data_IF_842891761744
#
_entry.id   IF_842891761744
#
_cell.length_a   1.000
_cell.length_b   1.000
_cell.length_c   1.000
_cell.angle_alpha   90.00
_cell.angle_beta   90.00
_cell.angle_gamma   90.00
#
_symmetry.space_group_name_H-M   'P 1'
#
loop_
_entity.id
_entity.type
_entity.pdbx_description
1 polymer ?
#
# COMPACT_ATOMS: atom_id res chain seq x y z
N UNK A 1 -1.03 30.91 -52.30
CA UNK A 1 -1.32 30.88 -51.33
C UNK A 1 -1.93 29.35 -50.78
N UNK A 2 -0.74 28.23 -50.44
CA UNK A 2 -0.73 27.40 -50.02
C UNK A 2 -2.22 26.65 -49.10
N UNK A 3 -3.10 25.78 -49.35
CA UNK A 3 -4.26 25.64 -48.78
C UNK A 3 -4.34 25.10 -47.23
N UNK A 4 -5.19 25.27 -46.42
CA UNK A 4 -4.89 25.22 -45.00
C UNK A 4 -4.68 23.90 -44.40
N UNK A 5 -5.86 22.63 -45.31
CA UNK A 5 -5.62 21.39 -45.74
C UNK A 5 -4.23 20.80 -45.73
N UNK A 6 -3.00 20.83 -46.38
CA UNK A 6 -1.56 20.74 -46.66
C UNK A 6 -1.08 21.26 -45.48
N UNK A 7 -1.27 22.39 -44.83
CA UNK A 7 0.48 22.60 -43.52
C UNK A 7 -0.47 21.91 -42.77
N UNK A 8 -1.58 21.21 -42.61
CA UNK A 8 -1.70 20.24 -40.77
C UNK A 8 -1.59 19.17 -41.36
N UNK A 9 -1.53 18.71 -42.66
CA UNK A 9 -0.96 17.15 -42.70
C UNK A 9 0.67 16.81 -42.81
N UNK A 10 1.12 18.09 -42.80
CA UNK A 10 2.21 18.13 -42.76
C UNK A 10 3.18 17.94 -41.48
N UNK A 11 2.38 18.36 -40.26
CA UNK A 11 2.74 18.62 -39.07
C UNK A 11 1.80 17.60 -38.10
N UNK A 12 1.11 17.20 -38.37
CA UNK A 12 0.45 15.94 -37.35
C UNK A 12 1.20 14.55 -37.48
N UNK A 13 1.15 14.17 -36.43
CA UNK A 13 2.12 13.07 -36.16
C UNK A 13 1.83 11.95 -36.94
N UNK A 14 2.10 10.76 -37.24
CA UNK A 14 2.10 9.58 -37.59
C UNK A 14 1.09 8.65 -36.33
N UNK A 15 -0.09 8.53 -36.48
CA UNK A 15 -0.50 7.77 -35.68
C UNK A 15 -2.69 8.62 -35.47
N UNK A 16 -2.94 9.32 -35.66
CA UNK A 16 -4.51 10.22 -36.03
C UNK A 16 -5.22 9.37 -36.80
N UNK A 17 -6.13 8.66 -35.84
CA UNK A 17 -7.21 8.22 -36.98
C UNK A 17 -8.26 9.34 -37.34
N UNK A 18 -8.59 9.05 -38.73
CA UNK A 18 -9.13 10.06 -39.59
C UNK A 18 -10.53 10.73 -38.80
N UNK A 19 -10.78 10.10 -37.91
CA UNK A 19 -12.62 10.45 -37.00
C UNK A 19 -11.51 11.48 -36.03
N UNK A 20 -10.39 11.67 -35.55
CA UNK A 20 -10.18 12.04 -34.74
C UNK A 20 -9.61 13.62 -35.43
N UNK A 21 -9.22 13.53 -36.61
CA UNK A 21 -8.76 14.67 -37.30
C UNK A 21 -10.18 15.97 -37.41
N UNK A 22 -11.37 14.79 -38.03
CA UNK A 22 -12.59 15.32 -38.45
C UNK A 22 -13.28 15.99 -36.86
N UNK A 23 -13.05 15.35 -35.84
CA UNK A 23 -13.44 16.19 -34.67
C UNK A 23 -13.00 17.75 -34.39
N UNK A 24 -11.22 17.26 -34.53
CA UNK A 24 -10.50 18.54 -34.53
C UNK A 24 -10.57 19.38 -35.64
N UNK A 25 -11.69 19.27 -36.75
CA UNK A 25 -11.99 20.04 -37.43
C UNK A 25 -12.91 20.92 -37.49
N UNK A 26 -13.92 20.07 -36.20
CA UNK A 26 -14.92 20.90 -36.06
C UNK A 26 -15.11 21.13 -34.56
N UNK A 27 -13.92 21.73 -33.87
CA UNK A 27 -13.76 22.75 -32.69
C UNK A 27 -13.25 23.82 -33.31
N UNK A 28 -12.26 23.87 -34.48
CA UNK A 28 -11.56 24.98 -34.83
C UNK A 28 -12.52 25.77 -35.38
N UNK A 29 -13.84 25.29 -35.90
CA UNK A 29 -14.70 26.22 -36.76
C UNK A 29 -14.86 27.36 -36.26
N UNK A 30 -15.68 27.80 -34.84
CA UNK A 30 -15.75 29.18 -34.27
C UNK A 30 -14.74 29.85 -34.01
N UNK A 31 -13.54 29.31 -34.05
CA UNK A 31 -12.49 30.55 -33.15
C UNK A 31 -12.29 31.09 -34.35
N UNK A 32 -12.38 31.01 -36.21
CA UNK A 32 -11.97 31.90 -36.92
C UNK A 32 -12.35 32.99 -36.94
N UNK A 33 -13.25 33.53 -35.92
CA UNK A 33 -14.00 34.75 -35.92
C UNK A 33 -12.84 35.64 -35.11
N UNK A 34 -12.41 35.64 -34.25
CA UNK A 34 -11.80 36.24 -33.08
C UNK A 34 -10.35 36.52 -33.01
N UNK A 35 -9.55 35.27 -33.49
CA UNK A 35 -7.98 36.29 -33.29
C UNK A 35 -7.23 35.32 -34.43
N UNK A 36 -6.58 36.13 -34.81
CA UNK A 36 -5.40 36.18 -35.85
C UNK A 36 -4.47 35.00 -35.48
N UNK A 37 -4.16 34.02 -37.13
CA UNK A 37 -3.32 33.08 -37.17
C UNK A 37 -2.20 32.83 -36.75
N UNK A 38 -1.27 33.52 -35.97
CA UNK A 38 -0.21 33.53 -35.20
C UNK A 38 -0.68 32.97 -33.77
N UNK A 39 -2.26 33.57 -33.14
CA UNK A 39 -2.78 32.86 -31.75
C UNK A 39 -2.68 31.96 -32.02
N UNK A 40 -3.71 31.33 -33.27
CA UNK A 40 -3.90 30.06 -32.76
C UNK A 40 -3.12 28.72 -32.80
N UNK A 41 -1.67 29.34 -33.82
CA UNK A 41 -0.55 28.19 -33.57
C UNK A 41 0.01 28.45 -32.25
N UNK A 42 0.28 29.55 -31.66
CA UNK A 42 0.44 29.73 -30.28
C UNK A 42 -0.24 28.75 -29.13
N UNK A 43 -1.66 28.91 -29.06
CA UNK A 43 -2.67 28.40 -28.74
C UNK A 43 -2.47 27.04 -28.13
N UNK A 44 -2.48 26.54 -29.83
CA UNK A 44 -2.42 25.14 -30.64
C UNK A 44 -1.36 24.15 -29.86
N UNK A 45 -0.24 24.99 -29.70
CA UNK A 45 0.55 24.68 -29.15
C UNK A 45 0.93 24.61 -27.60
N UNK A 46 0.38 25.27 -27.02
CA UNK A 46 -0.23 25.39 -25.52
C UNK A 46 -0.56 24.16 -25.15
N UNK A 47 -2.09 24.13 -25.94
CA UNK A 47 -3.01 22.92 -25.62
C UNK A 47 -2.13 21.70 -25.72
N UNK A 48 -1.13 21.79 -26.60
CA UNK A 48 -0.93 20.22 -27.26
C UNK A 48 0.40 19.86 -26.10
N UNK A 49 1.19 21.23 -25.89
CA UNK A 49 2.34 21.06 -24.56
C UNK A 49 1.64 20.72 -23.30
N UNK A 50 0.28 21.48 -22.94
CA UNK A 50 -0.51 21.32 -21.49
C UNK A 50 -1.45 19.63 -21.41
N UNK A 51 -1.65 19.51 -22.95
CA UNK A 51 -1.94 17.93 -22.81
C UNK A 51 -0.54 16.53 -22.63
N UNK A 52 0.28 17.17 -22.94
CA UNK A 52 1.67 15.99 -23.03
C UNK A 52 1.89 15.78 -22.07
N UNK A 53 2.20 17.05 -20.85
CA UNK A 53 3.10 16.66 -19.71
C UNK A 53 2.36 15.80 -18.57
N UNK A 54 1.45 15.10 -18.47
CA UNK A 54 0.58 14.11 -17.74
C UNK A 54 0.05 13.15 -17.95
N UNK A 55 -0.20 12.70 -19.06
CA UNK A 55 -1.33 11.77 -19.62
C UNK A 55 0.17 10.14 -19.57
N UNK A 56 -0.36 9.96 -18.32
CA UNK A 56 0.06 8.30 -17.71
C UNK A 56 0.06 7.45 -18.90
N UNK A 57 1.21 6.77 -19.31
CA UNK A 57 1.14 5.41 -20.23
C UNK A 57 0.49 4.77 -19.82
N UNK A 58 -0.87 4.57 -20.33
CA UNK A 58 -1.54 3.22 -20.19
C UNK A 58 -0.42 1.87 -19.70
N UNK A 59 -0.36 1.52 -18.72
CA UNK A 59 0.49 -0.06 -18.67
C UNK A 59 -0.52 -0.80 -17.80
N UNK A 60 -1.04 -1.88 -18.50
CA UNK A 60 -1.38 -2.96 -17.48
C UNK A 60 -0.78 -3.08 -16.46
N UNK A 61 -0.46 -2.67 -15.85
CA UNK A 61 0.30 -3.59 -15.02
C UNK A 61 0.67 -2.52 -13.44
N UNK A 62 -0.03 -3.32 -12.10
CA UNK A 62 0.20 -1.98 -10.98
C UNK A 62 0.91 -3.31 -10.11
N UNK A 63 1.80 -2.78 -8.90
CA UNK A 63 2.66 -3.72 -7.79
C UNK A 63 2.11 -3.68 -6.70
N UNK A 64 2.47 -4.33 -5.69
CA UNK A 64 1.58 -4.44 -4.10
C UNK A 64 3.31 -3.63 -3.67
N UNK A 65 3.41 -2.98 -2.63
CA UNK A 65 4.21 -2.47 -1.87
C UNK A 65 4.75 -3.16 -0.87
N UNK A 66 5.52 -3.55 -0.23
CA UNK A 66 6.02 -4.18 1.16
C UNK A 66 5.62 -3.10 2.36
N UNK A 67 5.17 -4.24 3.55
CA UNK A 67 5.11 -4.02 4.83
C UNK A 67 5.92 -2.93 4.99
N UNK A 68 6.32 -1.70 6.30
CA UNK A 68 7.12 -0.70 6.66
C UNK A 68 7.47 -0.91 8.00
N UNK A 69 8.80 -1.42 8.24
CA UNK A 69 8.93 -1.85 9.37
C UNK A 69 10.71 -1.19 9.74
N UNK A 70 11.33 -1.27 10.74
CA UNK A 70 12.12 -0.53 11.16
C UNK A 70 13.22 -1.14 10.10
N UNK A 71 13.44 -2.14 9.99
CA UNK A 71 14.36 -3.53 9.41
C UNK A 71 13.87 -3.78 7.97
N UNK A 72 12.40 -3.12 7.23
CA UNK A 72 12.03 -3.04 5.58
C UNK A 72 13.24 -2.52 4.87
N UNK A 73 14.00 -3.45 4.20
CA UNK A 73 14.71 -2.61 2.94
C UNK A 73 13.87 -1.43 1.93
N UNK A 74 12.95 -1.43 2.14
CA UNK A 74 12.13 -0.61 1.07
C UNK A 74 11.64 0.65 2.44
N UNK A 75 12.37 1.76 2.14
CA UNK A 75 12.33 3.00 3.16
C UNK A 75 11.18 3.83 2.37
N UNK A 76 10.46 4.11 2.93
CA UNK A 76 9.31 5.01 2.36
C UNK A 76 9.53 6.83 2.99
N UNK A 77 9.96 6.61 4.22
CA UNK A 77 9.57 8.20 4.96
C UNK A 77 11.15 8.51 4.75
N UNK A 78 11.50 9.68 4.43
CA UNK A 78 12.33 10.74 4.45
C UNK A 78 12.87 11.02 6.22
N UNK A 79 11.49 10.99 6.48
CA UNK A 79 11.98 11.09 8.34
C UNK A 79 11.61 9.99 8.56
N UNK A 80 12.52 9.65 8.83
CA UNK A 80 12.85 8.18 9.25
C UNK A 80 12.13 8.18 10.40
N UNK A 81 11.66 8.85 11.41
CA UNK A 81 11.12 8.48 12.65
C UNK A 81 9.43 7.90 12.34
N UNK A 82 9.22 8.02 10.98
CA UNK A 82 8.02 7.59 10.81
C UNK A 82 7.80 5.91 10.30
N UNK A 83 9.06 5.55 10.20
CA UNK A 83 9.18 4.13 10.18
C UNK A 83 10.26 3.20 11.46
N UNK A 84 9.77 4.08 12.74
CA UNK A 84 10.79 3.51 13.52
C UNK A 84 10.11 2.33 14.15
N UNK A 85 10.46 1.23 14.65
CA UNK A 85 9.97 0.61 15.70
C UNK A 85 9.16 0.80 16.53
N UNK A 86 7.52 -0.05 17.72
CA UNK A 86 7.18 1.16 18.05
C UNK A 86 8.11 1.33 19.58
N UNK A 87 7.70 1.89 20.56
CA UNK A 87 7.87 1.66 21.55
C UNK A 87 8.84 0.67 22.59
N UNK A 88 9.77 0.65 22.65
CA UNK A 88 10.36 -0.46 23.98
C UNK A 88 10.61 -0.30 25.47
N UNK A 89 10.10 -0.95 26.05
CA UNK A 89 9.93 0.04 27.27
C UNK A 89 11.03 -0.78 28.27
N UNK A 90 11.97 -0.25 28.93
CA UNK A 90 12.72 -0.68 29.96
C UNK A 90 13.17 0.04 31.09
N UNK A 91 13.91 -0.97 31.86
CA UNK A 91 14.06 -0.34 33.55
C UNK A 91 15.31 1.33 33.21
N UNK A 92 14.78 2.19 33.80
CA UNK A 92 15.50 3.03 34.15
C UNK A 92 16.36 3.53 34.75
N UNK A 93 17.72 3.20 33.94
CA UNK A 93 18.99 2.77 34.58
C UNK A 93 20.02 2.04 33.50
N UNK A 94 21.28 1.43 34.22
CA UNK A 94 22.51 0.44 33.51
C UNK A 94 22.06 -0.63 33.91
N UNK A 95 22.52 -1.51 32.87
CA UNK A 95 22.56 -3.38 33.04
C UNK A 95 21.05 -3.83 32.94
N UNK A 96 19.91 -2.96 32.43
CA UNK A 96 18.80 -3.63 32.15
C UNK A 96 18.05 -4.41 31.21
N UNK A 97 17.75 -4.91 31.30
CA UNK A 97 17.00 -6.21 30.01
C UNK A 97 16.61 -5.07 28.73
N UNK A 98 16.92 -5.36 27.41
CA UNK A 98 16.10 -4.62 26.54
C UNK A 98 14.92 -4.00 26.35
N UNK A 99 14.10 -5.35 26.48
CA UNK A 99 12.45 -4.83 26.86
C UNK A 99 12.23 -5.73 28.69
N UNK A 100 11.20 -4.67 29.03
CA UNK A 100 10.79 -4.81 30.70
C UNK A 100 9.44 -5.56 30.38
N UNK A 101 9.21 -5.02 29.14
CA UNK A 101 7.47 -5.24 29.05
C UNK A 101 6.51 -4.86 29.67
N UNK A 102 7.13 -4.03 30.05
CA UNK A 102 6.05 -3.04 31.10
C UNK A 102 5.60 -2.09 30.22
N UNK A 103 4.15 -1.87 30.08
CA UNK A 103 3.49 -0.73 29.42
C UNK A 103 3.31 0.63 30.02
N UNK A 104 4.31 1.89 29.23
CA UNK A 104 4.04 2.79 29.45
C UNK A 104 3.10 3.63 28.57
N UNK A 105 2.04 4.31 29.49
CA UNK A 105 1.02 5.12 29.04
C UNK A 105 1.61 6.36 28.06
N UNK A 106 0.89 6.40 26.49
CA UNK A 106 1.17 7.31 25.66
C UNK A 106 -0.12 8.00 25.71
N UNK A 107 0.37 9.28 24.61
CA UNK A 107 -0.85 10.26 24.48
C UNK A 107 -1.24 10.07 23.35
N UNK A 108 -2.34 10.80 22.64
CA UNK A 108 -3.11 10.87 21.00
C UNK A 108 -2.22 10.46 20.15
N UNK A 109 -0.98 10.88 19.97
CA UNK A 109 -0.06 11.10 19.15
C UNK A 109 1.13 9.90 19.23
N UNK A 110 0.77 9.39 20.15
CA UNK A 110 1.89 7.66 20.58
C UNK A 110 2.52 8.20 21.56
N UNK A 111 3.02 9.10 21.76
CA UNK A 111 4.52 9.82 22.44
C UNK A 111 4.20 9.77 24.01
N UNK A 112 5.53 9.39 24.77
CA UNK A 112 5.17 8.56 26.25
C UNK A 112 4.57 10.06 27.10
N UNK A 113 3.90 9.76 27.98
CA UNK A 113 3.12 11.12 28.72
C UNK A 113 4.41 11.50 29.69
N UNK A 114 5.01 10.81 30.37
CA UNK A 114 6.02 11.02 31.27
C UNK A 114 7.01 10.15 30.81
N UNK A 115 8.55 10.52 31.72
CA UNK A 115 9.79 9.29 31.58
C UNK A 115 10.62 10.24 32.75
N UNK A 116 10.78 9.15 33.73
CA UNK A 116 10.45 8.24 33.93
C UNK A 116 9.22 7.35 34.32
N UNK A 117 8.43 6.84 33.62
CA UNK A 117 7.39 6.49 34.31
C UNK A 117 7.29 5.52 34.93
N UNK A 118 6.49 5.54 36.28
CA UNK A 118 6.51 5.03 37.52
C UNK A 118 5.14 4.58 37.37
N UNK A 119 4.74 2.87 38.08
CA UNK A 119 3.58 2.66 37.82
C UNK A 119 3.31 2.22 39.50
N UNK A 120 4.36 2.18 40.51
CA UNK A 120 4.68 2.03 41.94
C UNK A 120 4.58 0.28 41.96
N UNK A 121 4.98 -0.79 40.85
CA UNK A 121 5.19 -1.82 41.31
C UNK A 121 6.28 -2.15 40.34
N UNK A 122 6.60 -1.60 39.59
CA UNK A 122 8.01 -2.36 38.29
C UNK A 122 8.98 -1.18 38.85
N UNK A 123 10.29 -1.01 38.77
CA UNK A 123 11.28 0.19 38.56
C UNK A 123 10.76 1.31 37.39
N UNK A 124 11.28 2.27 37.95
CA UNK A 124 11.35 3.28 37.06
C UNK A 124 11.27 2.93 35.43
N UNK A 125 10.82 3.56 34.32
CA UNK A 125 10.65 2.86 33.04
C UNK A 125 11.25 4.18 31.85
N UNK A 126 12.75 3.90 31.19
CA UNK A 126 12.66 4.70 30.24
C UNK A 126 11.76 3.90 29.23
N UNK A 127 11.74 4.50 28.02
CA UNK A 127 11.79 3.55 26.61
C UNK A 127 12.50 3.89 25.17
N UNK A 128 12.85 3.39 24.55
CA UNK A 128 13.71 3.50 23.42
C UNK A 128 13.03 3.12 22.19
N UNK A 129 13.20 3.44 21.06
CA UNK A 129 12.67 3.29 19.31
C UNK A 129 13.81 2.89 18.68
N UNK A 130 13.86 2.35 17.48
CA UNK A 130 15.21 1.80 16.59
C UNK A 130 14.51 1.82 15.03
N UNK A 131 15.52 2.53 14.55
CA UNK A 131 15.60 2.50 12.99
C UNK A 131 17.00 1.91 11.92
N UNK A 132 16.34 1.39 11.02
CA UNK A 132 17.46 0.91 10.29
C UNK A 132 18.16 -0.52 10.78
N UNK A 133 17.77 -0.86 11.30
CA UNK A 133 17.90 -2.28 11.90
C UNK A 133 17.76 -3.69 11.26
N UNK A 134 17.94 -5.04 11.28
CA UNK A 134 18.24 -5.65 10.60
C UNK A 134 19.40 -5.79 9.47
N UNK A 135 19.09 -6.54 8.59
CA UNK A 135 20.04 -6.28 7.31
C UNK A 135 20.45 -5.03 6.51
N UNK A 136 20.43 -4.10 7.02
CA UNK A 136 20.21 -2.53 6.40
C UNK A 136 21.47 -1.86 6.82
N UNK A 137 22.73 -2.22 7.21
CA UNK A 137 23.86 -2.21 7.45
C UNK A 137 24.34 -1.85 6.21
N UNK A 138 24.85 -0.47 5.84
CA UNK A 138 25.75 0.34 4.42
C UNK A 138 24.50 0.30 3.33
N UNK A 139 22.72 0.09 4.09
CA UNK A 139 21.62 0.43 2.91
C UNK A 139 21.21 1.67 2.82
N UNK A 140 21.78 2.82 4.23
CA UNK A 140 21.23 4.15 4.13
C UNK A 140 22.07 5.12 4.30
N UNK A 141 21.63 6.20 4.25
CA UNK A 141 23.21 7.20 3.35
C UNK A 141 23.45 7.54 5.02
N UNK A 142 24.91 7.21 5.24
CA UNK A 142 25.94 8.12 6.19
C UNK A 142 25.79 9.60 6.27
N UNK A 143 25.47 9.95 7.05
CA UNK A 143 25.67 11.73 6.95
C UNK A 143 24.85 12.62 8.00
N UNK A 144 24.57 13.95 8.26
CA UNK A 144 24.26 14.88 8.86
C UNK A 144 22.53 14.72 8.73
N UNK A 145 21.96 14.12 9.80
CA UNK A 145 20.33 13.67 10.11
C UNK A 145 19.76 14.91 10.72
N UNK A 146 18.92 15.74 10.43
CA UNK A 146 18.02 16.68 11.06
C UNK A 146 17.18 15.95 12.40
N UNK A 147 17.97 15.95 13.62
CA UNK A 147 16.88 15.73 15.18
C UNK A 147 16.22 16.96 15.31
N UNK A 148 14.66 17.00 15.27
CA UNK A 148 13.75 17.74 15.87
C UNK A 148 12.92 17.21 16.72
N UNK A 149 12.87 18.20 18.29
CA UNK A 149 12.01 17.01 19.04
C UNK A 149 11.31 17.90 19.88
N UNK A 150 10.12 18.77 20.62
CA UNK A 150 9.53 19.39 21.08
C UNK A 150 9.24 18.94 22.16
N UNK A 151 8.84 19.37 23.76
CA UNK A 151 8.71 19.36 25.21
C UNK A 151 9.85 19.75 25.92
N UNK A 152 9.49 19.12 27.31
CA UNK A 152 10.87 19.20 28.09
C UNK A 152 11.18 17.63 28.83
N UNK A 153 12.38 17.86 28.41
CA UNK A 153 12.74 16.71 28.76
C UNK A 153 14.44 15.98 28.06
N UNK A 154 14.61 15.27 28.38
CA UNK A 154 15.97 14.74 27.32
C UNK A 154 16.41 13.29 26.44
N UNK A 155 16.36 13.10 25.34
CA UNK A 155 16.51 12.87 24.01
C UNK A 155 17.77 11.88 24.16
N UNK A 156 18.37 10.66 24.45
CA UNK A 156 19.75 10.20 23.59
C UNK A 156 19.89 9.12 22.72
N UNK A 157 21.00 9.27 22.09
CA UNK A 157 21.44 8.08 20.84
C UNK A 157 21.91 7.36 20.89
N UNK A 158 22.04 5.82 19.84
CA UNK A 158 22.72 4.82 20.66
C UNK A 158 22.83 3.84 18.82
N UNK A 159 23.94 3.33 19.00
CA UNK A 159 24.87 2.46 18.10
C UNK A 159 24.89 3.71 16.77
N UNK A 160 24.75 3.45 15.37
CA UNK A 160 25.23 4.15 14.13
C UNK A 160 24.74 5.82 14.45
N UNK A 161 23.93 5.95 15.71
CA UNK A 161 23.93 7.95 16.06
C UNK A 161 24.25 7.67 17.34
N UNK A 162 24.92 8.93 17.91
CA UNK A 162 25.44 9.22 19.28
C UNK A 162 24.65 10.47 20.04
N UNK A 163 25.05 10.67 21.25
CA UNK A 163 24.29 11.92 21.56
C UNK A 163 23.46 11.77 22.56
N UNK A 164 23.18 12.91 23.40
CA UNK A 164 22.39 13.46 24.80
C UNK A 164 21.92 14.90 24.00
N UNK A 165 20.69 14.99 23.99
CA UNK A 165 20.06 16.52 24.15
C UNK A 165 18.81 16.75 24.61
N UNK A 166 19.01 17.86 25.11
CA UNK A 166 18.18 18.37 26.15
C UNK A 166 16.61 19.06 24.78
N UNK A 167 15.62 18.89 25.74
CA UNK A 167 14.52 19.48 24.34
C UNK A 167 13.67 20.62 24.87
N UNK A 168 13.15 21.33 24.50
CA UNK A 168 13.32 21.33 22.81
C UNK A 168 14.75 21.42 22.14
N UNK A 169 14.41 20.45 21.25
CA UNK A 169 15.68 20.56 20.01
C UNK A 169 15.55 20.44 18.75
N UNK A 170 16.46 21.60 17.84
CA UNK A 170 16.54 21.44 16.50
C UNK A 170 17.92 21.01 16.19
N UNK A 171 18.98 20.19 15.70
CA UNK A 171 19.78 20.29 15.40
C UNK A 171 20.58 19.15 14.29
N UNK A 172 21.78 19.06 14.16
CA UNK A 172 21.99 18.06 13.30
C UNK A 172 22.51 16.97 14.28
N UNK A 173 23.05 15.72 13.89
CA UNK A 173 23.51 14.28 14.24
C UNK A 173 24.01 13.74 13.19
N UNK A 174 25.01 13.45 13.11
CA UNK A 174 25.88 12.20 12.27
C UNK A 174 25.38 10.99 12.54
N UNK A 175 24.91 10.68 11.68
CA UNK A 175 24.83 8.81 11.64
C UNK A 175 25.83 8.48 10.83
N UNK A 176 26.48 7.10 10.98
CA UNK A 176 27.14 5.77 9.84
C UNK A 176 26.48 4.90 9.97
N UNK A 177 26.22 4.90 8.43
CA UNK A 177 25.26 3.65 8.47
C UNK A 177 26.43 2.37 8.38
N UNK A 178 27.70 2.21 8.70
CA UNK A 178 28.47 1.03 8.34
C UNK A 178 28.62 0.32 10.09
N UNK A 179 27.76 0.82 11.06
CA UNK A 179 27.79 0.92 12.37
C UNK A 179 26.65 -0.07 12.45
N UNK A 180 25.44 -0.41 11.42
CA UNK A 180 24.32 -0.77 11.81
C UNK A 180 22.98 0.30 11.91
N UNK A 181 22.00 -0.12 12.74
CA UNK A 181 20.93 0.55 12.97
C UNK A 181 21.34 1.39 14.21
N UNK A 182 20.27 2.20 14.24
CA UNK A 182 20.74 3.49 15.35
C UNK A 182 19.50 3.34 16.19
N UNK A 183 18.89 3.56 17.55
CA UNK A 183 18.15 4.11 18.76
C UNK A 183 18.69 5.28 19.11
N UNK A 184 17.26 5.45 19.22
CA UNK A 184 16.56 7.05 20.10
C UNK A 184 15.85 6.65 21.07
N UNK A 185 16.56 6.95 22.51
CA UNK A 185 16.43 6.73 23.80
C UNK A 185 15.48 8.00 24.35
N UNK A 186 13.70 7.84 25.20
CA UNK A 186 13.73 8.98 25.93
C UNK A 186 14.04 8.90 26.97
N UNK A 187 15.46 9.62 27.82
CA UNK A 187 15.53 9.68 28.68
C UNK A 187 15.12 9.83 30.36
N UNK A 188 14.15 11.52 29.76
CA UNK A 188 13.45 12.54 30.69
C UNK A 188 12.58 12.87 29.46
N UNK A 189 10.86 13.07 30.33
CA UNK A 189 9.86 13.40 29.79
C UNK A 189 9.13 14.05 30.86
N UNK A 190 8.97 15.31 30.89
CA UNK A 190 7.83 15.92 31.95
C UNK A 190 6.37 16.03 31.73
N UNK A 191 5.37 15.53 32.67
CA UNK A 191 4.34 14.94 32.76
C UNK A 191 3.56 16.61 31.82
N UNK A 192 3.74 17.55 32.50
CA UNK A 192 3.32 18.40 32.07
C UNK A 192 3.35 19.20 30.78
N UNK A 193 4.70 18.78 30.17
CA UNK A 193 5.24 19.67 28.65
C UNK A 193 6.05 18.00 28.58
N UNK A 194 5.27 17.24 27.85
CA UNK A 194 5.74 15.54 27.51
C UNK A 194 6.85 16.07 26.07
N UNK A 195 8.01 14.97 25.88
CA UNK A 195 8.68 14.80 24.64
C UNK A 195 7.69 14.27 23.51
N UNK A 196 7.38 15.38 22.93
CA UNK A 196 6.58 14.50 21.56
C UNK A 196 7.33 15.38 20.03
N UNK A 197 6.74 14.92 19.48
CA UNK A 197 6.78 15.87 18.14
C UNK A 197 8.26 15.52 17.31
N UNK A 198 8.93 14.42 17.40
CA UNK A 198 9.77 13.85 16.80
C UNK A 198 9.77 13.63 15.88
N UNK A 199 11.05 14.39 15.22
CA UNK A 199 11.38 13.99 13.50
C UNK A 199 12.98 13.80 13.45
N UNK A 200 13.25 12.60 12.72
CA UNK A 200 14.73 12.40 12.17
C UNK A 200 14.70 12.30 10.93
N UNK A 201 15.61 13.56 10.02
CA UNK A 201 14.98 13.82 9.20
C UNK A 201 16.73 13.34 8.03
N UNK A 202 16.79 12.53 6.92
CA UNK A 202 17.06 12.29 6.51
C UNK A 202 18.31 13.59 5.85
N UNK A 203 19.53 13.46 5.57
CA UNK A 203 20.42 14.55 4.83
C UNK A 203 19.64 15.12 3.37
N UNK A 204 19.47 16.18 3.00
CA UNK A 204 19.17 16.40 1.53
C UNK A 204 17.51 16.58 1.94
N UNK A 205 16.91 16.34 2.83
CA UNK A 205 15.14 16.21 3.14
C UNK A 205 14.72 17.76 3.92
N UNK A 206 15.64 18.31 4.75
CA UNK A 206 15.51 19.06 5.61
C UNK A 206 14.33 20.12 5.71
N UNK A 207 14.36 20.61 4.52
CA UNK A 207 13.29 21.62 3.96
C UNK A 207 11.95 20.96 3.47
N UNK A 208 12.29 19.34 2.84
CA UNK A 208 11.03 18.95 2.27
C UNK A 208 10.29 17.55 2.90
N UNK A 209 10.52 17.11 4.38
CA UNK A 209 9.89 15.86 4.24
C UNK A 209 8.55 16.28 5.16
N UNK A 210 7.91 17.66 5.39
CA UNK A 210 6.28 17.57 5.44
C UNK A 210 5.50 17.69 3.95
N UNK A 211 6.62 17.94 3.04
CA UNK A 211 5.18 17.78 1.97
C UNK A 211 5.70 17.06 0.90
N UNK A 212 6.90 16.77 0.86
CA UNK A 212 7.08 15.15 0.19
C UNK A 212 7.56 13.94 0.99
N UNK A 213 7.03 13.59 2.14
CA UNK A 213 7.69 12.28 2.43
C UNK A 213 8.52 11.47 2.05
N UNK A 214 8.36 11.27 0.95
CA UNK A 214 8.51 9.89 0.40
C UNK A 214 10.33 9.92 0.03
N UNK A 215 10.91 8.58 0.11
CA UNK A 215 12.24 8.54 0.07
C UNK A 215 12.43 8.60 -1.84
N UNK A 216 12.81 9.06 -3.09
CA UNK A 216 12.65 9.46 -4.14
C UNK A 216 13.26 7.45 -4.55
N UNK A 217 14.12 6.64 -4.04
CA UNK A 217 13.94 5.73 -4.38
C UNK A 217 12.50 4.56 -4.69
N UNK A 218 11.92 4.85 -3.52
CA UNK A 218 10.77 4.86 -3.84
C UNK A 218 9.67 5.01 -4.74
N UNK A 219 9.80 6.16 -4.97
CA UNK A 219 8.82 6.86 -6.21
C UNK A 219 9.47 6.36 -7.76
N UNK A 220 10.85 6.32 -7.85
CA UNK A 220 11.56 5.55 -8.76
C UNK A 220 11.45 4.23 -8.81
N UNK A 221 11.19 3.60 -7.88
CA UNK A 221 10.58 2.61 -7.98
C UNK A 221 8.91 1.92 -8.72
N UNK A 222 7.96 3.07 -8.22
CA UNK A 222 6.81 2.87 -8.21
C UNK A 222 6.51 3.71 -9.95
N UNK A 223 7.58 4.37 -10.36
CA UNK A 223 7.44 5.48 -11.69
C UNK A 223 6.47 4.59 -12.77
N UNK A 224 6.89 3.34 -12.99
CA UNK A 224 6.22 2.60 -13.96
C UNK A 224 5.18 1.93 -13.90
N UNK A 225 4.78 1.94 -12.68
CA UNK A 225 3.20 1.35 -12.35
C UNK A 225 2.27 2.04 -12.46
N UNK A 226 1.14 1.02 -12.69
CA UNK A 226 -0.03 2.33 -13.26
C UNK A 226 -1.01 2.22 -11.67
N UNK A 227 -1.26 1.19 -11.09
CA UNK A 227 -2.16 0.49 -9.57
C UNK A 227 -1.03 0.52 -8.86
N UNK A 228 -1.04 1.01 -7.43
CA UNK A 228 -0.49 0.93 -6.24
C UNK A 228 -1.52 0.22 -5.18
N UNK A 229 -1.40 -1.72 -5.19
CA UNK A 229 -2.49 -2.50 -4.33
C UNK A 229 -1.02 -1.97 -2.96
N UNK A 230 -2.14 -1.52 -1.42
CA UNK A 230 -1.79 -1.08 -0.26
C UNK A 230 -1.92 -2.39 0.67
N UNK A 231 -1.98 -3.62 0.02
CA UNK A 231 -2.34 -4.77 1.46
C UNK A 231 -1.79 -4.57 2.04
N UNK A 232 -0.28 -4.74 2.00
CA UNK A 232 1.17 -5.07 3.38
C UNK A 232 1.15 -3.53 4.08
N UNK A 233 0.62 -2.25 3.35
CA UNK A 233 0.83 -0.96 3.89
C UNK A 233 0.20 -1.10 5.11
N UNK A 234 -1.66 -1.66 4.63
CA UNK A 234 -2.78 -1.21 5.54
C UNK A 234 -3.09 -2.67 6.42
N UNK A 235 -2.03 -3.32 6.73
CA UNK A 235 -2.08 -4.25 7.26
C UNK A 235 -2.90 -5.61 7.62
N UNK A 236 -3.51 -5.46 6.17
CA UNK A 236 -4.64 -6.30 5.85
C UNK A 236 -4.55 -8.18 6.41
N UNK A 237 -3.91 -8.64 6.47
CA UNK A 237 -4.22 -10.11 6.51
C UNK A 237 -3.69 -9.76 8.24
N UNK A 238 -4.81 -10.40 8.56
CA UNK A 238 -5.06 -10.62 10.04
C UNK A 238 -5.08 -8.95 10.72
N UNK A 239 -5.51 -8.11 10.43
CA UNK A 239 -5.90 -6.93 10.47
C UNK A 239 -7.05 -6.85 11.90
N UNK A 240 -6.05 -5.49 12.95
CA UNK A 240 -6.97 -5.82 14.00
C UNK A 240 -8.20 -4.74 14.01
N UNK A 241 -8.18 -3.77 13.22
CA UNK A 241 -9.73 -2.99 13.02
C UNK A 241 -10.43 -3.03 12.41
N UNK A 242 -11.51 -2.75 13.74
CA UNK A 242 -12.79 -3.10 13.87
C UNK A 242 -13.71 -1.46 13.36
N UNK A 243 -13.74 -0.51 13.92
CA UNK A 243 -14.45 0.62 14.39
C UNK A 243 -13.42 1.68 13.38
N UNK A 244 -13.76 2.63 12.79
CA UNK A 244 -12.87 3.72 12.51
C UNK A 244 -11.88 4.40 13.14
N UNK A 245 -12.31 4.64 14.52
CA UNK A 245 -10.68 5.34 15.68
C UNK A 245 -9.60 4.46 15.62
N UNK A 246 -10.07 3.13 15.57
CA UNK A 246 -8.86 1.65 15.52
C UNK A 246 -7.81 1.77 14.36
N UNK A 247 -8.12 2.83 13.06
CA UNK A 247 -6.90 2.70 11.99
C UNK A 247 -5.86 3.68 12.80
N UNK A 248 -4.97 3.68 12.29
CA UNK A 248 -3.64 4.43 12.47
C UNK A 248 -3.65 6.04 11.67
N UNK A 249 -3.33 6.94 12.31
CA UNK A 249 -3.50 8.41 11.98
C UNK A 249 -2.31 9.11 11.17
N UNK A 250 -2.04 10.43 10.43
CA UNK A 250 -0.82 10.75 10.21
C UNK A 250 -0.08 11.21 10.97
N UNK A 251 -0.62 11.81 12.49
CA UNK A 251 -0.02 11.96 13.75
C UNK A 251 0.83 11.62 14.63
N UNK A 252 0.64 10.27 14.31
CA UNK A 252 0.75 9.05 15.41
C UNK A 252 2.29 8.88 14.77
N UNK A 253 2.97 9.09 15.65
CA UNK A 253 4.74 8.53 15.59
C UNK A 253 5.41 7.82 15.10
N UNK A 254 4.40 6.75 14.66
CA UNK A 254 5.03 5.71 13.61
C UNK A 254 4.03 5.13 12.85
N UNK A 255 4.16 4.38 11.88
CA UNK A 255 3.80 4.46 10.73
C UNK A 255 3.51 2.39 10.40
N UNK A 256 4.38 1.96 11.30
CA UNK A 256 4.85 0.43 11.51
C UNK A 256 4.04 0.12 12.51
N UNK A 257 2.60 0.11 12.76
CA UNK A 257 1.57 -0.46 13.75
C UNK A 257 1.23 -1.67 12.90
N UNK A 258 0.53 -2.27 14.10
CA UNK A 258 -0.33 -3.68 13.36
C UNK A 258 -1.74 -3.51 12.82
N UNK A 259 -2.10 -1.92 12.78
CA UNK A 259 -3.59 -1.06 12.48
C UNK A 259 -2.63 -0.46 10.90
N UNK A 260 -1.88 -0.62 10.57
CA UNK A 260 -1.53 -0.36 8.85
C UNK A 260 -0.84 1.34 9.35
N UNK A 261 -0.44 1.51 8.19
CA UNK A 261 0.40 3.03 7.45
C UNK A 261 -1.62 3.84 7.60
N UNK A 262 -1.55 5.12 7.95
CA UNK A 262 -2.52 6.53 7.82
C UNK A 262 -2.79 6.10 6.62
N UNK A 263 -4.09 6.06 6.29
CA UNK A 263 -4.52 6.15 4.60
C UNK A 263 -4.59 7.21 3.97
N UNK A 264 -4.23 8.55 4.48
CA UNK A 264 -3.31 9.92 4.54
C UNK A 264 -2.53 9.88 4.00
N UNK A 265 -1.66 8.98 3.83
CA UNK A 265 -0.24 8.60 3.23
C UNK A 265 -0.32 7.76 2.03
N UNK A 266 -1.43 7.23 2.27
CA UNK A 266 -1.59 6.30 0.62
C UNK A 266 -1.83 7.01 -0.08
N UNK A 267 -3.08 8.13 0.31
CA UNK A 267 -3.73 9.01 -0.58
C UNK A 267 -2.66 10.05 -1.27
N UNK A 268 -1.88 10.73 -0.33
CA UNK A 268 -0.91 11.98 -0.43
C UNK A 268 -0.15 11.05 -1.92
N UNK A 269 0.60 9.12 -1.42
CA UNK A 269 1.55 9.38 -2.66
C UNK A 269 0.57 8.80 -3.77
N UNK A 270 -0.37 8.42 -3.91
CA UNK A 270 -1.35 8.22 -5.29
C UNK A 270 -1.49 9.59 -5.83
N UNK A 271 -1.69 10.84 -5.02
CA UNK A 271 -1.92 12.07 -5.49
C UNK A 271 -0.79 12.93 -6.34
N UNK A 272 0.48 12.81 -5.26
CA UNK A 272 1.91 12.80 -5.67
C UNK A 272 2.38 12.43 -7.31
N UNK A 273 2.09 10.78 -6.96
CA UNK A 273 2.82 9.85 -8.58
C UNK A 273 1.52 10.04 -9.37
N UNK A 274 0.42 10.19 -9.08
CA UNK A 274 -0.93 10.27 -10.35
C UNK A 274 -1.21 9.28 -10.39
N UNK A 275 -0.89 7.79 -9.60
CA UNK A 275 -1.31 6.69 -8.70
C UNK A 275 -2.50 6.10 -9.09
N UNK A 276 -3.16 5.24 -9.21
CA UNK A 276 -4.47 4.85 -8.88
C UNK A 276 -4.17 3.80 -7.33
N UNK A 277 -4.91 4.04 -6.58
CA UNK A 277 -5.08 2.89 -5.51
C UNK A 277 -5.83 2.07 -5.44
N UNK A 278 -5.50 0.85 -4.41
CA UNK A 278 -5.86 -0.37 -4.76
C UNK A 278 -5.75 -0.68 -3.05
N UNK A 279 -6.73 -0.34 -2.72
CA UNK A 279 -7.33 -1.25 -1.31
C UNK A 279 -8.02 -2.38 -0.88
N UNK A 280 -7.64 -2.65 0.09
CA UNK A 280 -8.14 -3.82 0.55
C UNK A 280 -9.00 -3.69 2.13
N UNK A 281 -10.29 -3.58 2.55
CA UNK A 281 -10.69 -3.47 3.44
C UNK A 281 -10.63 -4.38 5.17
N UNK A 282 -10.16 -4.01 5.80
CA UNK A 282 -10.05 -4.55 6.99
C UNK A 282 -11.08 -5.99 7.23
N UNK A 283 -11.37 -7.50 7.04
CA UNK A 283 -12.49 -8.22 7.33
C UNK A 283 -12.98 -8.01 8.16
N UNK A 284 -12.46 -7.30 9.94
CA UNK A 284 -13.50 -7.37 10.66
C UNK A 284 -13.95 -5.76 10.68
N UNK A 285 -14.05 -4.43 9.44
CA UNK A 285 -14.39 -3.19 9.53
C UNK A 285 -15.79 -3.08 9.56
N UNK A 286 -16.20 -2.53 10.55
CA UNK A 286 -17.75 -1.92 10.65
C UNK A 286 -18.10 -1.30 9.37
N UNK A 287 -19.57 -1.51 9.14
CA UNK A 287 -20.35 0.01 8.12
C UNK A 287 -19.40 1.18 7.63
N UNK A 288 -19.45 1.69 9.41
CA UNK A 288 -19.18 3.14 9.72
C UNK A 288 -17.50 3.39 9.23
N UNK A 289 -16.52 2.37 9.71
CA UNK A 289 -15.24 2.29 9.47
C UNK A 289 -15.31 2.24 7.95
N UNK A 290 -16.30 1.47 7.25
CA UNK A 290 -15.94 1.30 5.72
C UNK A 290 -16.64 2.77 4.71
N UNK A 291 -17.79 3.40 5.47
CA UNK A 291 -18.08 4.98 4.79
C UNK A 291 -17.36 5.89 5.65
N UNK A 292 -16.36 6.04 6.31
CA UNK A 292 -15.51 7.11 6.35
C UNK A 292 -14.01 7.01 5.68
N UNK A 293 -14.15 5.69 5.57
CA UNK A 293 -13.09 5.89 4.71
C UNK A 293 -13.33 5.69 3.48
N UNK A 294 -14.07 5.63 2.79
CA UNK A 294 -14.80 6.05 1.54
C UNK A 294 -14.95 7.69 1.56
N UNK A 295 -15.70 8.32 2.65
CA UNK A 295 -15.50 9.64 2.35
C UNK A 295 -13.92 10.37 2.23
N UNK A 296 -12.75 9.91 2.74
CA UNK A 296 -11.79 9.88 3.24
C UNK A 296 -11.51 9.89 1.77
N UNK A 297 -11.26 8.53 1.07
CA UNK A 297 -11.04 8.76 -0.13
C UNK A 297 -11.18 9.63 -1.57
N UNK A 298 -12.84 9.55 -1.37
CA UNK A 298 -13.75 10.62 -2.08
C UNK A 298 -13.33 12.62 -1.97
N UNK A 299 -12.65 12.66 -0.89
CA UNK A 299 -12.66 13.90 -0.45
C UNK A 299 -11.04 14.31 -0.88
N UNK A 300 -10.22 13.47 -0.67
CA UNK A 300 -9.00 13.59 -0.53
C UNK A 300 -7.77 13.22 -1.69
N UNK A 301 -8.97 12.32 -2.06
CA UNK A 301 -7.97 11.38 -3.28
C UNK A 301 -8.25 12.81 -4.77
N UNK A 302 -7.46 12.68 -5.63
CA UNK A 302 -7.55 13.19 -6.84
C UNK A 302 -8.82 12.93 -7.40
N UNK A 303 -9.87 13.49 -8.38
CA UNK A 303 -11.16 13.36 -8.63
C UNK A 303 -10.47 12.63 -10.08
N UNK A 304 -9.32 12.71 -11.00
CA UNK A 304 -8.88 12.28 -11.95
C UNK A 304 -8.55 10.78 -11.77
N UNK A 305 -7.93 10.25 -10.49
CA UNK A 305 -7.79 8.75 -10.28
C UNK A 305 -8.55 7.97 -9.70
N UNK A 306 -9.02 6.66 -10.10
CA UNK A 306 -9.49 5.79 -10.00
C UNK A 306 -9.23 5.28 -8.75
N UNK A 307 -10.20 4.49 -7.85
CA UNK A 307 -9.67 3.33 -6.40
C UNK A 307 -10.10 2.15 -7.06
N UNK A 308 -9.44 1.26 -6.83
CA UNK A 308 -9.86 -0.50 -6.66
C UNK A 308 -10.54 -0.35 -4.82
N UNK A 309 -11.02 -1.03 -5.12
CA UNK A 309 -11.80 -1.78 -3.66
C UNK A 309 -12.03 -2.88 -3.97
N UNK A 310 -11.43 -3.86 -2.94
CA UNK A 310 -11.31 -4.99 -2.73
C UNK A 310 -11.83 -5.46 -1.17
N UNK A 311 -13.00 -6.09 -0.51
CA UNK A 311 -12.61 -6.83 0.37
C UNK A 311 -11.95 -7.91 1.03
N UNK A 312 -11.20 -7.39 1.99
CA UNK A 312 -10.03 -8.42 2.63
C UNK A 312 -9.02 -8.62 1.31
N UNK A 313 -8.35 -9.74 1.74
CA UNK A 313 -7.54 -10.45 0.86
C UNK A 313 -7.63 -12.12 1.51
N UNK A 314 -7.28 -12.80 -0.05
CA UNK A 314 -7.42 -14.05 0.29
C UNK A 314 -8.41 -14.83 1.34
N UNK A 315 -9.21 -14.52 1.17
CA UNK A 315 -10.12 -15.12 1.94
C UNK A 315 -10.90 -16.45 1.47
N UNK A 316 -10.46 -16.92 0.96
CA UNK A 316 -10.84 -17.82 0.20
C UNK A 316 -9.16 -19.32 1.01
N UNK A 317 -8.09 -18.97 1.85
CA UNK A 317 -7.07 -19.37 2.30
C UNK A 317 -7.35 -19.53 3.64
N UNK A 318 -7.64 -20.68 3.63
CA UNK A 318 -7.65 -21.06 5.26
C UNK A 318 -6.61 -21.04 6.21
N UNK A 319 -5.66 -20.52 5.54
CA UNK A 319 -4.46 -20.65 6.30
C UNK A 319 -4.09 -18.89 7.19
N UNK A 320 -5.17 -17.86 6.46
CA UNK A 320 -5.87 -16.62 7.37
C UNK A 320 -6.77 -16.49 8.12
N UNK A 321 -6.28 -15.72 9.20
CA UNK A 321 -7.38 -15.56 9.71
C UNK A 321 -8.93 -15.31 9.38
N UNK A 322 -8.43 -14.24 8.13
CA UNK A 322 -9.78 -13.68 7.69
C UNK A 322 -11.05 -14.97 6.92
N UNK A 323 -10.32 -15.85 6.82
CA UNK A 323 -10.72 -17.37 6.56
C UNK A 323 -11.69 -17.64 7.36
N UNK A 324 -11.04 -17.92 8.20
CA UNK A 324 -12.01 -18.19 9.87
C UNK A 324 -12.96 -17.78 10.50
N UNK A 325 -12.27 -16.11 10.40
CA UNK A 325 -13.76 -14.90 10.65
C UNK A 325 -14.61 -15.05 9.64
N UNK A 326 -14.31 -15.00 8.26
CA UNK A 326 -15.86 -15.65 7.05
C UNK A 326 -16.25 -16.62 7.10
N UNK A 327 -15.94 -17.59 7.60
CA UNK A 327 -16.78 -19.17 8.39
C UNK A 327 -17.71 -19.01 9.43
N UNK A 328 -16.73 -18.31 10.14
CA UNK A 328 -17.65 -17.88 11.46
C UNK A 328 -19.12 -17.16 11.30
N UNK A 329 -18.86 -15.93 10.44
CA UNK A 329 -20.04 -15.19 9.90
C UNK A 329 -21.06 -15.21 9.49
N UNK A 330 -20.57 -16.54 8.22
CA UNK A 330 -21.41 -17.24 7.50
C UNK A 330 -22.56 -17.93 7.99
N UNK A 331 -21.74 -18.75 9.30
CA UNK A 331 -22.61 -19.75 10.37
C UNK A 331 -23.40 -18.70 11.60
N UNK A 332 -22.75 -18.06 11.59
CA UNK A 332 -23.71 -17.21 12.80
C UNK A 332 -24.95 -16.55 11.65
N UNK A 333 -25.02 -16.28 10.72
CA UNK A 333 -25.87 -15.81 9.47
C UNK A 333 -26.63 -16.86 8.96
N UNK A 334 -26.56 -17.78 9.14
CA UNK A 334 -27.24 -19.35 9.40
C UNK A 334 -27.06 -19.92 8.04
N UNK A 335 -26.09 -19.14 7.28
CA UNK A 335 -25.59 -19.85 5.84
C UNK A 335 -25.20 -21.42 5.46
N UNK A 336 -26.18 -22.11 4.76
CA UNK A 336 -25.69 -23.34 4.69
C UNK A 336 -24.59 -23.92 4.04
N UNK A 337 -23.93 -25.02 4.28
CA UNK A 337 -23.02 -25.90 3.68
C UNK A 337 -21.85 -26.03 4.50
N UNK A 338 -20.70 -26.55 4.24
CA UNK A 338 -19.80 -26.70 4.84
C UNK A 338 -18.55 -25.27 5.75
N UNK A 339 -17.93 -25.10 6.79
CA UNK A 339 -17.27 -23.63 7.31
C UNK A 339 -17.09 -23.11 5.93
N UNK A 340 -16.39 -23.21 5.38
CA UNK A 340 -15.79 -22.60 3.93
C UNK A 340 -16.43 -22.39 3.28
N UNK A 341 -17.33 -23.23 2.45
CA UNK A 341 -18.73 -23.08 1.73
C UNK A 341 -19.36 -21.33 2.48
N UNK A 342 -20.06 -21.45 3.83
CA UNK A 342 -20.35 -20.30 4.68
C UNK A 342 -19.58 -19.26 4.55
N UNK A 343 -18.36 -19.20 4.54
CA UNK A 343 -17.07 -17.86 4.50
C UNK A 343 -16.94 -17.41 3.31
N UNK A 344 -16.93 -18.71 1.68
CA UNK A 344 -17.22 -17.64 0.64
C UNK A 344 -19.03 -16.95 0.51
N UNK A 345 -20.00 -17.82 0.94
CA UNK A 345 -20.82 -16.70 1.35
C UNK A 345 -21.41 -15.57 1.71
N UNK A 346 -20.38 -15.36 2.78
CA UNK A 346 -20.37 -14.59 3.36
C UNK A 346 -19.03 -13.30 2.94
N UNK A 347 -18.32 -13.52 2.39
CA UNK A 347 -16.97 -13.03 1.39
C UNK A 347 -18.12 -12.34 0.39
N UNK A 348 -18.68 -12.94 -0.67
CA UNK A 348 -19.72 -12.58 -1.75
C UNK A 348 -20.46 -11.39 -1.02
N UNK A 349 -21.16 -11.71 -0.06
CA UNK A 349 -22.26 -10.89 1.13
C UNK A 349 -21.47 -9.42 1.59
N UNK A 350 -20.37 -9.48 1.65
CA UNK A 350 -19.67 -8.27 2.52
C UNK A 350 -19.47 -7.43 1.46
N UNK A 351 -18.46 -8.48 0.47
CA UNK A 351 -18.26 -7.85 -0.57
C UNK A 351 -19.04 -7.16 -1.33
N UNK A 352 -20.43 -7.49 -1.47
CA UNK A 352 -21.37 -6.37 -2.00
C UNK A 352 -21.77 -5.20 -0.86
N UNK A 353 -21.71 -5.42 0.12
CA UNK A 353 -22.18 -4.89 1.48
C UNK A 353 -20.94 -3.59 1.31
N UNK A 354 -19.50 -3.80 1.16
CA UNK A 354 -18.32 -2.68 0.96
C UNK A 354 -18.52 -1.86 -0.32
N UNK A 355 -18.78 -3.18 -1.81
CA UNK A 355 -18.82 -1.75 -2.99
C UNK A 355 -20.22 -0.76 -2.88
N UNK A 356 -21.60 -1.30 -1.75
CA UNK A 356 -22.59 -0.22 -1.48
C UNK A 356 -22.61 0.66 -1.12
N UNK A 357 -21.53 0.60 0.37
CA UNK A 357 -21.04 1.99 1.16
C UNK A 357 -20.55 2.66 0.04
N UNK A 358 -19.78 2.12 -0.44
CA UNK A 358 -18.68 2.93 -1.42
C UNK A 358 -19.29 3.72 -2.78
N UNK A 359 -20.55 3.27 -3.31
CA UNK A 359 -21.43 3.67 -4.38
C UNK A 359 -22.56 4.79 -3.55
N UNK A 360 -22.26 4.28 -2.15
CA UNK A 360 -23.44 5.05 -1.99
C UNK A 360 -22.51 6.67 -1.33
N UNK A 361 -21.16 7.04 -0.99
CA UNK A 361 -20.43 7.53 -0.57
C UNK A 361 -19.57 8.54 -1.80
N UNK A 362 -19.35 7.81 -2.64
CA UNK A 362 -18.94 8.24 -3.85
C UNK A 362 -20.00 8.52 -4.97
N UNK A 363 -20.39 9.81 -5.02
CA UNK A 363 -21.15 10.27 -5.86
C UNK A 363 -20.94 10.09 -7.38
N UNK A 364 -19.80 9.94 -7.62
CA UNK A 364 -19.05 9.15 -9.40
C UNK A 364 -18.60 8.14 -9.34
N UNK A 365 -19.26 7.17 -9.57
CA UNK A 365 -19.37 5.38 -9.29
C UNK A 365 -18.16 5.26 -10.55
N UNK A 366 -17.81 6.07 -11.71
CA UNK A 366 -16.81 6.01 -12.81
C UNK A 366 -15.23 6.00 -11.82
N UNK A 367 -15.45 6.29 -10.63
CA UNK A 367 -14.06 6.56 -9.93
C UNK A 367 -13.80 5.63 -9.63
N UNK A 368 -15.10 4.48 -9.28
CA UNK A 368 -14.66 3.23 -8.04
C UNK A 368 -14.51 1.97 -9.15
N UNK A 369 -13.49 0.61 -9.00
CA UNK A 369 -13.36 -0.47 -9.37
C UNK A 369 -13.57 -1.82 -8.83
N UNK A 370 -14.76 -1.94 -8.30
CA UNK A 370 -14.95 -2.67 -7.61
C UNK A 370 -14.60 -4.37 -7.73
N UNK A 371 -13.88 -4.80 -6.88
CA UNK A 371 -12.78 -6.05 -7.02
C UNK A 371 -13.69 -6.91 -6.27
N UNK A 372 -14.32 -8.33 -6.95
CA UNK A 372 -14.03 -9.38 -6.14
C UNK A 372 -12.64 -10.56 -6.51
N UNK A 373 -12.11 -10.49 -5.14
CA UNK A 373 -10.79 -11.74 -5.34
C UNK A 373 -11.18 -13.31 -5.26
N UNK A 374 -10.12 -14.43 -5.75
CA UNK A 374 -10.66 -15.69 -5.65
C UNK A 374 -9.34 -16.36 -6.08
N UNK A 375 -8.54 -17.80 -6.01
CA UNK A 375 -7.79 -18.33 -6.15
C UNK A 375 -7.71 -18.75 -7.46
N UNK A 376 -6.51 -18.23 -8.11
CA UNK A 376 -5.97 -18.52 -10.04
C UNK A 376 -6.31 -20.28 -10.00
N UNK A 377 -5.59 -21.36 -8.92
CA UNK A 377 -5.99 -22.40 -9.39
C UNK A 377 -7.30 -23.23 -9.23
N UNK A 378 -8.17 -22.61 -9.24
CA UNK A 378 -9.75 -22.82 -8.76
C UNK A 378 -10.77 -22.25 -9.14
N UNK A 379 -10.69 -21.90 -10.26
CA UNK A 379 -11.72 -21.12 -10.96
C UNK A 379 -13.34 -21.82 -10.33
N UNK A 380 -13.55 -22.87 -9.94
CA UNK A 380 -14.51 -23.21 -9.78
C UNK A 380 -15.31 -22.30 -8.44
N UNK A 381 -14.58 -22.51 -7.68
CA UNK A 381 -14.40 -21.19 -6.05
C UNK A 381 -14.74 -19.78 -7.15
N UNK A 382 -13.95 -19.36 -7.58
CA UNK A 382 -14.62 -18.47 -8.48
C UNK A 382 -15.68 -18.43 -8.76
N UNK A 383 -16.15 -19.46 -9.62
CA UNK A 383 -17.64 -18.97 -9.83
C UNK A 383 -18.72 -19.27 -9.23
N UNK A 384 -18.43 -20.21 -8.02
CA UNK A 384 -19.21 -19.82 -7.04
C UNK A 384 -19.59 -18.94 -5.95
N UNK A 385 -18.60 -18.44 -5.68
CA UNK A 385 -18.24 -16.59 -5.41
C UNK A 385 -19.05 -15.79 -5.91
N UNK A 386 -19.02 -15.27 -7.16
CA UNK A 386 -19.66 -14.68 -8.42
C UNK A 386 -21.17 -14.94 -8.31
N UNK A 387 -21.97 -16.97 -8.54
CA UNK A 387 -22.93 -16.77 -8.17
C UNK A 387 -23.78 -16.51 -6.78
N UNK A 388 -23.17 -16.54 -5.78
CA UNK A 388 -23.74 -16.01 -4.46
C UNK A 388 -23.88 -14.29 -4.68
N UNK A 389 -22.83 -13.70 -5.37
CA UNK A 389 -23.08 -12.20 -5.35
C UNK A 389 -23.80 -11.63 -6.19
N UNK A 390 -23.93 -12.52 -6.91
CA UNK A 390 -25.35 -11.93 -7.92
C UNK A 390 -26.76 -12.64 -7.16
N UNK A 391 -26.81 -13.43 -6.43
CA UNK A 391 -27.79 -13.93 -5.68
C UNK A 391 -28.32 -12.54 -4.98
N UNK A 392 -29.48 -12.46 -4.45
CA UNK A 392 -30.40 -11.24 -3.85
C UNK A 392 -30.37 -11.51 -2.24
N UNK A 393 -30.14 -12.96 -1.72
CA UNK A 393 -29.81 -13.17 -0.83
C UNK A 393 -28.60 -12.48 0.10
N UNK A 394 -27.56 -12.07 -1.21
CA UNK A 394 -26.26 -11.82 -0.45
C UNK A 394 -26.35 -10.68 -0.77
N UNK A 395 -26.62 -10.67 -2.25
CA UNK A 395 -26.60 -9.23 -2.35
C UNK A 395 -27.83 -8.10 -2.31
N UNK A 396 -28.41 -7.75 -1.77
CA UNK A 396 -30.10 -7.07 -2.29
C UNK A 396 -30.30 -6.12 -2.52
N UNK A 397 -29.05 -5.18 -2.69
CA UNK A 397 -28.83 -4.28 -3.64
C UNK A 397 -28.42 -4.10 -4.95
N UNK A 398 -28.31 -5.64 -5.70
CA UNK A 398 -27.92 -5.95 -6.68
C UNK A 398 -26.72 -5.05 -7.12
N UNK A 399 -25.72 -4.25 -6.21
CA UNK A 399 -24.13 -3.72 -6.94
C UNK A 399 -23.87 -4.14 -7.34
N UNK A 400 -23.00 -4.26 -8.51
CA UNK A 400 -22.56 -4.79 -9.62
C UNK A 400 -21.02 -5.07 -9.13
N UNK A 401 -20.11 -5.83 -9.59
CA UNK A 401 -18.70 -6.10 -9.13
C UNK A 401 -17.90 -5.52 -10.54
N UNK A 402 -16.76 -5.33 -10.66
CA UNK A 402 -15.74 -5.01 -12.12
C UNK A 402 -15.21 -5.85 -12.66
N UNK A 403 -14.53 -6.47 -11.56
CA UNK A 403 -13.31 -7.35 -12.34
C UNK A 403 -13.52 -8.28 -11.28
N UNK A 404 -13.10 -9.43 -11.50
CA UNK A 404 -12.35 -10.42 -10.57
C UNK A 404 -10.92 -10.59 -10.49
N UNK A 405 -10.21 -11.20 -9.27
CA UNK A 405 -8.73 -11.08 -9.65
C UNK A 405 -8.48 -11.85 -9.15
N UNK A 406 -7.12 -12.35 -9.42
CA UNK A 406 -6.61 -13.59 -8.99
C UNK A 406 -4.91 -13.79 -8.96
N UNK A 407 -4.16 -14.52 -8.03
CA UNK A 407 -2.76 -14.41 -7.91
C UNK A 407 -2.53 -15.84 -8.93
N UNK A 408 -1.86 -15.62 -10.11
CA UNK A 408 -1.24 -16.54 -11.14
C UNK A 408 0.42 -16.82 -10.47
N UNK A 409 0.34 -16.97 -9.62
CA UNK A 409 2.31 -17.59 -9.00
C UNK A 409 2.09 -18.26 -9.90
N UNK A 410 3.64 -18.58 -10.49
CA UNK A 410 4.15 -20.00 -11.43
C UNK A 410 5.27 -20.55 -10.43
N UNK A 411 5.84 -22.01 -10.90
CA UNK A 411 6.87 -22.33 -9.80
C UNK A 411 7.26 -22.64 -9.11
N UNK A 412 5.59 -22.48 -7.75
CA UNK A 412 5.44 -23.24 -6.75
C UNK A 412 6.21 -24.81 -6.22
N UNK A 413 6.23 -25.38 -7.19
CA UNK A 413 6.59 -27.04 -6.66
C UNK A 413 8.22 -26.97 -7.28
N UNK A 414 8.94 -25.84 -8.23
CA UNK A 414 10.24 -26.19 -8.94
C UNK A 414 11.45 -26.30 -8.21
N UNK A 415 11.28 -25.05 -6.52
CA UNK A 415 12.28 -25.17 -5.90
C UNK A 415 12.68 -26.98 -5.30
N UNK A 416 10.69 -27.40 -4.72
CA UNK A 416 10.71 -28.20 -4.03
C UNK A 416 11.12 -29.70 -5.15
N UNK A 417 10.85 -29.58 -6.34
CA UNK A 417 10.89 -30.72 -6.92
C UNK A 417 12.65 -30.74 -7.36
N UNK A 418 13.32 -30.18 -7.80
CA UNK A 418 14.80 -30.10 -7.45
C UNK A 418 15.44 -30.22 -6.03
N UNK A 419 14.76 -29.99 -4.84
CA UNK A 419 14.90 -30.49 -4.07
C UNK A 419 15.16 -31.87 -3.28
N UNK A 420 13.69 -32.54 -3.91
CA UNK A 420 13.71 -33.80 -3.68
C UNK A 420 14.21 -34.88 -4.74
N UNK A 421 14.71 -34.27 -5.93
CA UNK A 421 15.68 -35.05 -6.98
C UNK A 421 17.19 -35.02 -6.04
N UNK A 422 17.74 -34.65 -4.87
CA UNK A 422 18.43 -33.94 -4.70
C UNK A 422 19.44 -33.37 -5.42
N UNK A 423 19.24 -32.64 -6.77
CA UNK A 423 19.55 -31.67 -7.13
C UNK A 423 20.06 -30.25 -6.64
N UNK A 424 20.00 -29.81 -5.89
CA UNK A 424 20.35 -28.34 -5.11
C UNK A 424 21.70 -27.79 -5.64
N UNK A 425 22.46 -28.94 -5.19
CA UNK A 425 24.33 -28.62 -5.20
C UNK A 425 24.38 -28.90 -6.78
N UNK A 426 23.80 -29.03 -7.85
CA UNK A 426 24.47 -29.47 -9.18
C UNK A 426 22.86 -28.64 -10.25
N UNK A 427 22.37 -28.38 -9.76
CA UNK A 427 21.34 -27.65 -10.83
C UNK A 427 21.99 -26.52 -11.32
N UNK A 428 22.24 -26.08 -12.74
CA UNK A 428 22.37 -25.10 -13.29
C UNK A 428 20.92 -24.08 -13.21
N UNK A 429 21.98 -22.55 -13.47
CA UNK A 429 20.38 -21.36 -13.03
C UNK A 429 19.50 -22.00 -14.70
N UNK A 430 20.31 -22.47 -15.94
CA UNK A 430 19.39 -22.88 -17.15
C UNK A 430 18.61 -23.62 -16.84
N UNK A 431 18.79 -24.88 -15.89
CA UNK A 431 17.36 -26.02 -15.69
C UNK A 431 16.55 -25.26 -15.15
N UNK A 432 16.93 -24.74 -13.89
CA UNK A 432 15.69 -23.83 -12.99
C UNK A 432 15.13 -22.92 -14.29
N UNK A 433 15.63 -22.02 -15.08
CA UNK A 433 14.84 -21.18 -15.99
C UNK A 433 13.92 -22.15 -16.98
N UNK A 434 14.65 -23.32 -17.32
CA UNK A 434 13.56 -24.42 -18.37
C UNK A 434 12.61 -24.74 -17.33
N UNK A 435 12.86 -25.47 -16.25
CA UNK A 435 11.95 -25.71 -15.47
C UNK A 435 10.26 -25.13 -15.15
N UNK A 436 10.87 -23.39 -14.42
CA UNK A 436 10.17 -22.39 -14.30
C UNK A 436 9.04 -22.02 -15.56
N UNK A 437 9.73 -22.02 -17.02
CA UNK A 437 9.21 -21.47 -18.18
C UNK A 437 8.01 -23.27 -18.39
N UNK A 438 8.09 -24.62 -17.77
CA UNK A 438 7.41 -25.73 -18.17
C UNK A 438 5.81 -24.92 -17.13
N UNK A 439 6.59 -24.65 -15.87
CA UNK A 439 5.59 -24.48 -14.46
C UNK A 439 4.37 -23.07 -15.19
N UNK A 440 4.70 -22.35 -16.22
CA UNK A 440 3.74 -21.48 -16.75
C UNK A 440 2.70 -22.18 -17.49
N UNK A 441 2.93 -23.31 -18.23
CA UNK A 441 2.07 -23.82 -18.50
C UNK A 441 0.46 -23.33 -17.66
N UNK A 442 0.84 -24.76 -16.16
CA UNK A 442 -0.11 -24.56 -14.97
C UNK A 442 -1.09 -23.10 -14.67
N UNK A 443 -0.18 -21.92 -14.97
CA UNK A 443 -0.41 -20.61 -14.88
C UNK A 443 -1.46 -20.38 -15.98
N UNK A 444 -0.95 -20.41 -16.96
CA UNK A 444 -2.06 -20.44 -18.03
C UNK A 444 -3.16 -20.93 -18.33
N UNK A 445 -3.22 -21.87 -17.98
CA UNK A 445 -4.36 -22.56 -17.29
C UNK A 445 -5.73 -22.33 -16.56
N UNK A 446 -4.84 -22.08 -15.34
CA UNK A 446 -5.41 -21.30 -14.54
C UNK A 446 -5.77 -20.00 -15.31
N UNK A 447 -5.43 -18.87 -15.53
CA UNK A 447 -5.51 -17.73 -16.16
C UNK A 447 -6.78 -18.08 -16.98
N UNK A 448 -6.63 -18.86 -17.65
CA UNK A 448 -7.51 -19.21 -18.91
C UNK A 448 -9.19 -19.59 -18.33
N UNK A 449 -9.17 -20.57 -17.14
CA UNK A 449 -10.32 -21.09 -16.39
C UNK A 449 -10.95 -19.45 -16.31
N UNK A 450 -9.99 -19.28 -15.27
CA UNK A 450 -10.84 -18.19 -14.32
C UNK A 450 -11.21 -17.01 -15.41
N UNK A 451 -10.66 -16.72 -16.56
CA UNK A 451 -11.24 -15.69 -18.06
C UNK A 451 -12.30 -16.22 -18.15
N UNK A 452 -12.60 -17.67 -18.57
CA UNK A 452 -13.64 -18.04 -18.94
C UNK A 452 -15.45 -17.41 -17.90
N UNK A 453 -14.54 -17.97 -16.44
CA UNK A 453 -15.77 -17.17 -15.61
C UNK A 453 -16.16 -15.83 -16.09
N UNK A 454 -14.94 -15.28 -15.68
CA UNK A 454 -14.66 -13.85 -15.46
C UNK A 454 -15.58 -13.27 -16.85
N UNK A 455 -15.87 -13.77 -17.75
CA UNK A 455 -16.31 -13.63 -19.72
C UNK A 455 -18.13 -14.03 -19.18
N UNK A 456 -18.33 -14.83 -18.68
CA UNK A 456 -19.62 -15.68 -18.17
C UNK A 456 -20.67 -14.98 -17.34
N UNK A 457 -19.27 -14.12 -16.75
CA UNK A 457 -20.75 -12.92 -15.91
C UNK A 457 -20.20 -11.40 -16.44
N UNK A 458 -19.48 -11.57 -17.63
CA UNK A 458 -19.23 -10.26 -18.00
C UNK A 458 -18.40 -9.01 -17.22
N UNK A 459 -17.67 -9.84 -16.37
CA UNK A 459 -16.61 -9.30 -15.76
C UNK A 459 -15.02 -9.15 -16.34
N UNK A 460 -14.14 -8.07 -16.18
CA UNK A 460 -12.53 -8.24 -16.04
C UNK A 460 -11.96 -8.93 -15.45
N UNK A 461 -10.99 -9.95 -16.11
CA UNK A 461 -9.63 -10.47 -15.49
C UNK A 461 -8.35 -9.76 -15.14
N UNK A 462 -8.33 -9.70 -13.57
CA UNK A 462 -6.84 -8.78 -13.35
C UNK A 462 -6.43 -9.47 -12.56
N UNK A 463 -5.12 -9.25 -11.65
CA UNK A 463 -4.47 -9.96 -10.72
C UNK A 463 -4.55 -9.24 -9.87
N UNK A 464 -4.24 -9.51 -8.32
CA UNK A 464 -4.28 -8.77 -7.48
C UNK A 464 -3.05 -8.96 -6.95
N UNK A 465 -2.14 -10.40 -7.12
CA UNK A 465 -0.43 -10.68 -7.03
C UNK A 465 -0.14 -11.76 -8.57
N UNK A 466 1.30 -11.63 -8.29
CA UNK A 466 2.25 -12.80 -8.97
C UNK A 466 3.36 -13.08 -9.15
N UNK A 467 3.93 -13.43 -9.59
CA UNK A 467 4.98 -13.78 -9.94
C UNK A 467 5.68 -15.25 -9.83
N UNK A 468 6.82 -15.69 -9.73
CA UNK A 468 7.36 -16.52 -9.75
C UNK A 468 7.41 -17.05 -7.69
N UNK A 469 7.00 -17.96 -7.94
CA UNK A 469 7.68 -19.19 -6.37
C UNK A 469 8.25 -19.83 -6.26
N UNK A 470 9.83 -19.87 -6.49
CA UNK A 470 11.08 -20.11 -6.54
C UNK A 470 11.62 -20.33 -4.98
N UNK A 471 10.69 -21.13 -4.02
CA UNK A 471 10.87 -21.29 -2.46
C UNK A 471 11.15 -22.82 -2.35
N UNK A 472 12.07 -23.44 -2.18
CA UNK A 472 12.45 -24.67 -1.14
C UNK A 472 12.17 -25.06 0.00
N UNK A 473 11.56 -25.78 1.06
CA UNK A 473 10.93 -26.17 2.08
C UNK A 473 11.82 -27.28 2.17
N UNK A 474 12.58 -28.21 1.72
CA UNK A 474 13.63 -29.45 1.65
C UNK A 474 14.65 -29.31 2.60
N UNK A 475 14.15 -29.93 3.73
CA UNK A 475 15.07 -29.88 4.88
C UNK A 475 16.84 -30.22 4.62
N UNK A 476 17.45 -29.31 4.30
CA UNK A 476 18.90 -29.98 4.56
C UNK A 476 19.65 -30.91 5.10
N UNK A 477 19.77 -32.21 4.88
CA UNK A 477 19.78 -33.23 5.47
C UNK A 477 21.21 -33.57 5.45
#
# INVERSE_FOLDING_TARGET
MRNLRQVIKDYLPEGFTESNKTAFYQYLQPMKLICGKKIMLLLSLILSGVIQLNAQILRPIGTNLSGIQDWSSEYVFVDVFNQCREWIPHEYGSGAPWSSGVSVPLGPEGYPLEIPYNNGVDPPQAIRTLMFFGSLQDRYPTGNYRLIASGTGQISLRFAATGTFSCPVDTTVWVESSLGGFALEIDTSLATDPVRDIHFIMPGFENTYSTNPYHPDLLNFIEDFQVIRFMDWMETNGSPNTTWPDRNTPDYYTQTLDNGVAYEHIVNLCNLTQKHPWICIPHKADDMYISELAKLFRDSLDPGLKIYVEYSNEVWNGSFDQSDYADSMGNVLGYAGNPWEQGWQYYAKRSADVMQIFETEFSDTNRLVKVISSQAANSWVTNYIIEKFEDSIYNPTQVQADAIAIAPYFGGSVANDIGDAGLINSVSVDDILDSMELALTDAYAWMDASKTVADTHNLELIAYEGGQHLVANATYY
#
